data_IF_847768160726
#
_entry.id   IF_847768160726
#
_cell.length_a   1.000
_cell.length_b   1.000
_cell.length_c   1.000
_cell.angle_alpha   90.00
_cell.angle_beta   90.00
_cell.angle_gamma   90.00
#
_symmetry.space_group_name_H-M   'P 1'
#
loop_
_entity.id
_entity.type
_entity.pdbx_description
1 polymer ?
#
# COMPACT_ATOMS: atom_id res chain seq x y z
N UNK A 1 -12.71 11.40 -10.83
CA UNK A 1 -12.48 9.60 -11.53
C UNK A 1 -11.66 9.45 -10.90
N UNK A 2 -11.62 8.41 -9.83
CA UNK A 2 -10.48 8.62 -8.88
C UNK A 2 -9.30 6.67 -10.03
N UNK A 3 -8.73 7.13 -9.97
CA UNK A 3 -7.28 6.29 -11.04
C UNK A 3 -6.46 5.50 -9.93
N UNK A 4 -7.01 4.40 -10.00
CA UNK A 4 -6.28 3.08 -9.66
C UNK A 4 -4.95 2.73 -9.74
N UNK A 5 -4.33 1.92 -9.45
CA UNK A 5 -2.85 1.53 -9.92
C UNK A 5 -2.47 0.23 -9.38
N UNK A 6 -2.35 -0.95 -10.01
CA UNK A 6 -1.47 -2.17 -9.27
C UNK A 6 0.12 -2.26 -9.86
N UNK A 7 0.36 -2.76 -9.45
CA UNK A 7 1.99 -3.49 -9.63
C UNK A 7 2.18 -4.83 -9.17
N UNK A 8 2.45 -6.12 -9.95
CA UNK A 8 2.42 -7.55 -9.37
C UNK A 8 3.65 -7.81 -9.67
N UNK A 9 4.48 -8.93 -8.98
CA UNK A 9 5.63 -9.76 -9.59
C UNK A 9 6.00 -10.73 -8.27
N UNK A 10 6.50 -11.42 -8.80
CA UNK A 10 6.82 -12.78 -8.27
C UNK A 10 6.43 -12.83 -6.65
N UNK A 11 5.19 -13.28 -6.42
CA UNK A 11 4.30 -13.32 -4.87
C UNK A 11 3.93 -12.33 -4.17
N UNK A 12 4.16 -10.96 -4.91
CA UNK A 12 4.11 -9.64 -3.96
C UNK A 12 2.85 -8.84 -4.96
N UNK A 13 2.45 -8.21 -4.41
CA UNK A 13 1.22 -6.83 -4.98
C UNK A 13 1.54 -5.81 -4.49
N UNK A 14 1.37 -4.39 -5.11
CA UNK A 14 0.99 -2.88 -4.48
C UNK A 14 -0.07 -2.61 -5.10
N UNK A 15 -0.83 -2.15 -4.63
CA UNK A 15 -2.10 -1.45 -5.18
C UNK A 15 -2.31 -0.44 -4.68
N UNK A 16 -2.88 1.04 -5.50
CA UNK A 16 -3.40 2.17 -5.12
C UNK A 16 -4.31 2.56 -5.22
N UNK A 17 -5.42 3.47 -4.70
CA UNK A 17 -6.65 3.55 -5.21
C UNK A 17 -6.36 5.53 -4.65
N UNK A 18 -7.25 6.03 -5.92
CA UNK A 18 -6.79 7.70 -5.24
C UNK A 18 -7.92 8.27 -4.56
N UNK A 19 -8.05 8.99 -4.08
CA UNK A 19 -9.49 9.57 -3.16
C UNK A 19 -9.01 11.42 -3.22
N UNK A 20 -10.27 11.82 -3.83
CA UNK A 20 -10.74 13.59 -3.47
C UNK A 20 -10.76 13.70 -2.05
N UNK A 21 -9.49 14.44 -2.18
CA UNK A 21 -9.57 15.40 -0.92
C UNK A 21 -9.52 16.80 -0.67
N UNK A 22 -9.97 17.55 0.50
CA UNK A 22 -9.51 19.45 0.33
C UNK A 22 -8.27 19.51 -0.19
N UNK A 23 -8.02 20.37 -0.95
CA UNK A 23 -6.79 20.59 -1.32
C UNK A 23 -6.43 19.92 -2.66
N UNK A 24 -6.86 18.66 -3.20
CA UNK A 24 -6.21 18.07 -4.15
C UNK A 24 -6.64 16.59 -4.01
N UNK A 25 -5.71 15.46 -4.13
CA UNK A 25 -5.65 13.87 -4.05
C UNK A 25 -4.58 13.17 -3.65
N UNK A 26 -5.25 12.51 -2.26
CA UNK A 26 -4.31 11.37 -1.40
C UNK A 26 -4.22 9.99 -2.39
N UNK A 27 -3.84 9.20 -1.42
CA UNK A 27 -4.13 7.97 -1.99
C UNK A 27 -4.04 6.87 -1.14
N UNK A 28 -4.49 5.81 -0.85
CA UNK A 28 -4.14 4.77 -0.19
C UNK A 28 -3.52 3.72 -0.73
N UNK A 29 -2.46 2.76 -0.50
CA UNK A 29 -1.58 1.98 -0.48
C UNK A 29 -2.08 0.52 0.15
N UNK A 30 -2.34 -0.61 -1.00
CA UNK A 30 -2.16 -1.68 -0.14
C UNK A 30 -1.27 -2.88 -0.79
N UNK A 31 -0.44 -3.59 0.21
CA UNK A 31 0.42 -4.54 0.03
C UNK A 31 0.01 -5.54 0.16
N UNK A 32 0.63 -6.61 -0.22
CA UNK A 32 0.40 -7.84 -0.17
C UNK A 32 1.63 -9.15 -0.70
N UNK A 33 1.99 -9.48 0.23
CA UNK A 33 3.35 -10.60 -0.05
C UNK A 33 2.98 -12.05 0.55
N UNK A 34 2.85 -13.07 -0.56
CA UNK A 34 2.80 -14.56 -0.43
C UNK A 34 3.94 -15.14 -0.01
N UNK A 35 3.97 -15.59 1.26
CA UNK A 35 5.19 -16.02 2.02
C UNK A 35 4.92 -17.22 2.55
N UNK A 36 6.10 -18.12 2.49
CA UNK A 36 5.62 -19.49 2.75
C UNK A 36 5.38 -19.66 4.68
N UNK A 37 5.63 -18.35 4.97
CA UNK A 37 4.71 -18.14 6.25
C UNK A 37 3.66 -18.11 6.36
N UNK A 38 2.65 -17.40 5.32
CA UNK A 38 1.22 -16.88 4.76
C UNK A 38 1.43 -15.89 3.93
N UNK A 39 0.15 -15.77 3.84
CA UNK A 39 -0.25 -13.85 3.29
C UNK A 39 -0.10 -13.01 4.24
N UNK A 40 0.82 -11.77 3.80
CA UNK A 40 1.19 -11.13 4.84
C UNK A 40 0.69 -9.73 3.53
N UNK A 41 -0.12 -8.81 4.05
CA UNK A 41 -1.14 -7.86 4.05
C UNK A 41 -1.12 -6.55 4.78
N UNK A 42 -0.45 -5.43 4.06
CA UNK A 42 -0.75 -4.12 5.22
C UNK A 42 -1.38 -3.28 4.13
N UNK A 43 -1.99 -2.01 4.78
CA UNK A 43 -2.46 -0.73 4.00
C UNK A 43 -1.62 0.48 4.71
N UNK A 44 -1.76 1.47 4.21
CA UNK A 44 -1.92 2.32 4.44
C UNK A 44 -1.93 3.82 3.83
N UNK A 45 -2.14 5.25 4.28
CA UNK A 45 -1.96 6.15 3.19
C UNK A 45 -1.38 6.91 3.33
N UNK A 46 -0.98 7.63 2.09
CA UNK A 46 0.35 8.45 1.41
C UNK A 46 0.47 9.73 2.23
N UNK A 47 0.98 9.89 2.40
CA UNK A 47 1.32 11.49 3.68
C UNK A 47 1.01 12.55 2.96
N UNK A 48 0.62 12.72 1.83
CA UNK A 48 1.02 14.30 1.00
C UNK A 48 -0.22 14.33 0.14
N UNK A 49 -0.47 15.29 0.30
CA UNK A 49 -1.81 15.24 -1.32
C UNK A 49 -1.15 15.94 -2.34
N UNK A 50 -2.11 15.54 -3.76
CA UNK A 50 -1.26 15.68 -5.26
C UNK A 50 -2.12 16.97 -5.52
N UNK A 51 -1.77 17.34 -6.47
CA UNK A 51 -2.55 18.33 -7.31
C UNK A 51 -3.66 17.39 -7.94
N UNK A 52 -3.25 16.50 -8.88
CA UNK A 52 -3.64 15.39 -9.60
C UNK A 52 -3.74 13.85 -9.18
N UNK A 53 -5.07 13.47 -9.49
CA UNK A 53 -5.09 11.97 -9.45
C UNK A 53 -3.67 10.80 -9.81
N UNK A 54 -3.17 11.43 -10.89
CA UNK A 54 -2.03 10.46 -12.07
C UNK A 54 -0.75 10.46 -10.70
N UNK A 55 -0.60 12.07 -10.17
CA UNK A 55 0.97 12.06 -9.05
C UNK A 55 0.35 11.18 -8.07
N UNK A 56 -0.86 11.05 -7.52
CA UNK A 56 -1.06 10.42 -6.42
C UNK A 56 -1.01 8.99 -6.60
N UNK A 57 -1.53 8.54 -7.67
CA UNK A 57 -1.43 7.02 -8.05
C UNK A 57 0.36 6.89 -8.36
N UNK A 58 1.06 7.72 -9.03
CA UNK A 58 2.20 7.44 -9.03
C UNK A 58 3.35 7.71 -7.95
N UNK A 59 3.12 8.46 -7.06
CA UNK A 59 3.83 8.44 -5.93
C UNK A 59 3.60 7.35 -4.79
N UNK A 60 2.04 6.94 -4.51
CA UNK A 60 1.99 5.52 -4.06
C UNK A 60 2.16 4.27 -4.19
N UNK A 61 2.68 4.11 -6.23
CA UNK A 61 2.96 3.20 -6.58
C UNK A 61 4.87 2.96 -6.48
N UNK A 62 5.11 4.15 -6.07
CA UNK A 62 6.70 4.02 -5.85
C UNK A 62 6.59 4.26 -4.18
N UNK A 63 6.13 4.58 -3.45
CA UNK A 63 6.03 4.03 -2.29
C UNK A 63 5.71 2.91 -1.76
N UNK A 64 4.73 2.27 -1.85
CA UNK A 64 4.31 0.90 -2.39
C UNK A 64 5.58 -0.20 -2.34
N UNK A 65 6.14 0.09 -3.42
CA UNK A 65 7.39 -0.59 -4.08
C UNK A 65 8.15 -0.39 -3.67
N UNK A 66 9.00 0.15 -2.98
CA UNK A 66 10.38 0.71 -1.83
C UNK A 66 10.02 -0.18 -0.55
N UNK A 67 8.65 0.39 -0.29
CA UNK A 67 8.28 -0.40 1.16
C UNK A 67 8.32 -2.33 0.86
N UNK A 68 7.76 -2.40 0.06
CA UNK A 68 8.18 -3.91 -0.45
C UNK A 68 9.54 -4.50 -0.52
N UNK A 69 10.15 -3.97 -1.18
CA UNK A 69 11.41 -3.86 -1.02
C UNK A 69 12.37 -4.19 0.20
N UNK A 70 12.21 -2.88 0.97
CA UNK A 70 12.69 -2.88 2.59
C UNK A 70 11.96 -4.20 3.53
N UNK A 71 10.36 -4.75 3.07
CA UNK A 71 9.95 -5.85 3.78
C UNK A 71 10.86 -6.85 3.42
N UNK A 72 11.26 -7.30 2.14
CA UNK A 72 11.71 -8.02 1.22
C UNK A 72 13.30 -8.37 1.78
N UNK A 73 14.09 -7.12 1.78
CA UNK A 73 15.14 -7.17 2.46
C UNK A 73 15.35 -7.59 4.08
N UNK A 74 14.08 -7.77 4.59
CA UNK A 74 14.19 -7.70 6.02
C UNK A 74 14.38 -6.93 6.54
N UNK A 75 14.59 -5.46 5.93
CA UNK A 75 14.82 -4.29 6.70
C UNK A 75 13.59 -3.81 7.53
N UNK A 76 12.23 -3.84 7.60
CA UNK A 76 11.25 -3.18 7.89
C UNK A 76 11.16 -4.47 8.24
N UNK A 77 10.55 -4.82 9.54
CA UNK A 77 9.99 -5.73 10.18
C UNK A 77 8.28 -5.37 10.77
N UNK A 78 7.42 -5.24 10.23
CA UNK A 78 5.81 -5.02 10.75
C UNK A 78 5.76 -6.58 10.61
N UNK A 79 4.91 -6.28 11.98
CA UNK A 79 3.39 -7.08 11.88
C UNK A 79 2.35 -7.69 11.47
N UNK A 80 1.52 -8.39 10.52
CA UNK A 80 0.58 -8.42 10.10
C UNK A 80 -0.45 -7.97 11.50
N UNK A 81 -1.30 -6.65 11.41
CA UNK A 81 -2.57 -6.85 12.68
C UNK A 81 -3.43 -7.70 12.52
N UNK A 82 -2.91 -8.73 13.54
CA UNK A 82 -3.46 -9.57 14.00
C UNK A 82 -4.72 -8.96 14.62
N UNK A 83 -5.98 -9.06 13.80
CA UNK A 83 -8.10 -8.77 14.14
C UNK A 83 -7.90 -8.82 15.62
N UNK A 84 -7.69 -8.51 16.56
CA UNK A 84 -8.31 -9.13 17.99
C UNK A 84 -9.78 -9.13 17.60
N UNK A 85 -9.88 -10.43 17.45
CA UNK A 85 -11.53 -10.87 17.35
C UNK A 85 -11.99 -11.30 18.95
N UNK A 86 -11.82 -10.09 19.55
CA UNK A 86 -12.25 -10.70 21.33
C UNK A 86 -13.82 -11.41 20.87
N UNK A 87 -13.75 -13.28 21.95
CA UNK A 87 -14.80 -14.03 21.88
C UNK A 87 -15.77 -13.00 23.20
N UNK A 88 -16.88 -12.85 22.43
CA UNK A 88 -17.68 -12.67 23.20
C UNK A 88 -18.36 -13.99 23.63
#
# INVERSE_FOLDING_TARGET
>A
MTISGNVRDNGWSVSVETHQVSGGFDCSIQLSHNAPEGVFTHAFTHSSIYPNEREAVLAGLREGMVWMQLKMSKTLSVQPRESSVEPR
#
